data_IF_671754408788
#
_entry.id   IF_671754408788
#
_cell.length_a   1.000
_cell.length_b   1.000
_cell.length_c   1.000
_cell.angle_alpha   90.00
_cell.angle_beta   90.00
_cell.angle_gamma   90.00
#
_symmetry.space_group_name_H-M   'P 1'
#
loop_
_entity.id
_entity.type
_entity.pdbx_description
1 polymer ?
#
# COMPACT_ATOMS: atom_id res chain seq x y z
N UNK A 1 10.96 4.85 -17.80
CA UNK A 1 11.56 5.09 -16.02
C UNK A 1 10.77 4.40 -14.83
N UNK A 2 11.60 3.29 -14.41
CA UNK A 2 10.39 2.38 -13.24
C UNK A 2 10.99 2.82 -12.49
N UNK A 3 10.15 3.84 -11.63
CA UNK A 3 10.56 3.80 -9.85
C UNK A 3 10.48 2.96 -9.07
N UNK A 4 12.03 2.69 -8.67
CA UNK A 4 12.12 1.25 -7.79
C UNK A 4 11.12 1.28 -6.62
N UNK A 5 9.97 0.04 -6.73
CA UNK A 5 9.76 -0.45 -6.03
C UNK A 5 10.41 -0.75 -4.58
N UNK A 6 10.28 -0.78 -3.28
CA UNK A 6 11.01 -1.72 -2.02
C UNK A 6 11.75 -2.59 -2.70
N UNK A 7 13.01 -2.60 -2.38
CA UNK A 7 13.51 -3.86 -2.79
C UNK A 7 13.30 -5.39 -2.15
N UNK A 8 12.90 -6.38 -2.55
CA UNK A 8 12.54 -7.55 -1.94
C UNK A 8 13.63 -7.78 -0.85
N UNK A 9 14.62 -7.58 -0.78
CA UNK A 9 15.64 -7.92 0.80
C UNK A 9 15.31 -6.54 1.90
N UNK A 10 13.64 -6.08 1.73
CA UNK A 10 13.28 -4.74 2.81
C UNK A 10 11.98 -5.55 3.37
N UNK A 11 11.27 -6.31 2.73
CA UNK A 11 10.14 -7.01 3.27
C UNK A 11 10.44 -7.71 4.52
N UNK A 12 10.37 -7.18 5.16
CA UNK A 12 11.22 -7.79 6.99
C UNK A 12 10.16 -7.81 7.54
N UNK A 13 9.69 -8.27 8.90
CA UNK A 13 8.72 -8.22 10.02
C UNK A 13 7.16 -8.56 9.50
N UNK A 14 6.43 -8.50 10.46
CA UNK A 14 4.89 -9.26 10.54
C UNK A 14 4.42 -8.79 9.03
N UNK A 15 3.42 -9.51 8.55
CA UNK A 15 2.44 -9.28 7.29
C UNK A 15 1.40 -8.58 7.94
N UNK A 16 0.79 -7.92 6.89
CA UNK A 16 -0.78 -6.67 7.49
C UNK A 16 -1.73 -7.55 6.48
N UNK A 17 -2.78 -8.00 7.40
CA UNK A 17 -3.86 -8.40 6.53
C UNK A 17 -4.55 -7.18 5.66
N UNK A 18 -5.49 -7.14 4.56
CA UNK A 18 -6.20 -5.87 4.10
C UNK A 18 -7.16 -5.13 5.51
N UNK A 19 -7.80 -5.60 6.24
CA UNK A 19 -7.86 -4.81 7.30
C UNK A 19 -6.95 -4.43 8.37
N UNK A 20 -5.61 -4.52 8.06
CA UNK A 20 -4.59 -4.06 9.26
C UNK A 20 -4.35 -2.74 8.38
N UNK A 21 -3.92 -2.96 6.70
CA UNK A 21 -3.67 -2.38 6.16
C UNK A 21 -4.60 -1.11 6.03
N UNK A 22 -5.50 -1.69 5.90
CA UNK A 22 -6.62 0.10 5.67
C UNK A 22 -6.76 1.03 7.10
N UNK A 23 -6.31 0.01 8.19
CA UNK A 23 -6.26 1.04 9.66
C UNK A 23 -5.06 1.43 9.50
N UNK A 24 -3.98 1.15 9.32
CA UNK A 24 -2.12 1.71 8.77
C UNK A 24 -2.68 3.08 7.95
N UNK A 25 -3.54 2.86 6.97
CA UNK A 25 -3.55 3.96 5.57
C UNK A 25 -4.52 4.84 6.57
N UNK A 26 -4.77 4.60 6.97
CA UNK A 26 -6.36 5.69 7.73
C UNK A 26 -7.73 5.72 6.74
N UNK A 27 -7.82 4.56 6.33
CA UNK A 27 -9.36 4.25 5.26
C UNK A 27 -9.86 3.10 5.12
N UNK A 28 -10.95 3.38 4.78
CA UNK A 28 -12.02 2.20 4.81
C UNK A 28 -11.60 0.97 4.28
N UNK A 29 -11.83 0.21 5.09
CA UNK A 29 -11.52 -1.15 4.39
C UNK A 29 -12.10 -1.62 3.30
N UNK A 30 -13.12 -1.21 3.08
CA UNK A 30 -13.70 -1.57 1.99
C UNK A 30 -13.44 -0.65 0.37
N UNK A 31 -12.58 0.75 0.91
CA UNK A 31 -11.71 1.58 -0.30
C UNK A 31 -10.67 0.40 -0.88
N UNK A 32 -9.76 -0.18 0.20
CA UNK A 32 -8.58 -0.44 0.34
C UNK A 32 -9.20 -2.09 -1.09
N UNK A 33 -10.50 -2.93 -0.79
CA UNK A 33 -10.36 -3.77 -1.33
C UNK A 33 -10.84 -3.39 -2.82
N UNK A 34 -11.43 -2.19 -3.20
CA UNK A 34 -11.45 -1.54 -4.18
C UNK A 34 -10.81 -1.46 -4.79
N UNK A 35 -9.64 -0.77 -4.54
CA UNK A 35 -8.50 -0.23 -4.58
C UNK A 35 -7.37 -1.59 -5.58
N UNK A 36 -7.14 -2.59 -4.37
CA UNK A 36 -6.50 -3.91 -4.76
C UNK A 36 -7.27 -4.54 -6.22
N UNK A 37 -9.03 -4.37 -6.31
CA UNK A 37 -9.15 -5.34 -7.70
C UNK A 37 -9.07 -3.89 -8.67
N UNK A 38 -9.21 -2.38 -8.35
CA UNK A 38 -8.67 -1.68 -9.71
C UNK A 38 -6.98 -1.44 -9.84
N UNK A 39 -6.37 -1.93 -9.18
CA UNK A 39 -5.25 -2.28 -8.92
C UNK A 39 -5.02 -0.40 -8.55
N UNK A 40 -5.68 0.45 -8.52
CA UNK A 40 -4.99 1.63 -8.49
C UNK A 40 -6.36 2.71 -7.45
N UNK A 41 -5.19 3.81 -6.76
CA UNK A 41 -6.26 4.35 -6.25
C UNK A 41 -6.02 6.19 -6.19
N UNK A 42 -6.98 7.02 -6.06
CA UNK A 42 -6.60 8.22 -6.49
C UNK A 42 -5.86 8.48 -7.56
N UNK A 43 -5.94 7.70 -8.40
CA UNK A 43 -5.10 8.06 -9.85
C UNK A 43 -3.57 7.64 -9.90
N UNK A 44 -2.94 6.91 -8.91
CA UNK A 44 -2.08 6.19 -8.05
C UNK A 44 -1.84 4.72 -8.16
N UNK A 45 -0.53 4.45 -8.67
CA UNK A 45 -0.80 2.58 -8.71
C UNK A 45 -0.48 2.17 -7.19
N UNK A 46 -1.72 1.27 -6.62
CA UNK A 46 -2.00 0.41 -5.77
C UNK A 46 -0.42 -0.08 -5.18
N UNK A 47 -0.27 -0.31 -3.56
CA UNK A 47 1.25 -1.35 -3.65
C UNK A 47 1.61 -2.73 -3.79
N UNK A 48 2.45 -3.29 -4.49
CA UNK A 48 2.43 -4.55 -4.23
C UNK A 48 1.63 -4.91 -2.96
N UNK A 49 0.68 -6.32 -2.98
CA UNK A 49 0.17 -6.90 -2.31
C UNK A 49 0.39 -8.75 -2.72
N UNK A 50 0.38 -9.47 -1.37
CA UNK A 50 0.59 -10.99 -1.75
C UNK A 50 -1.03 -11.48 -1.02
N UNK A 51 -0.69 -12.75 -1.75
CA UNK A 51 -1.70 -13.70 -1.57
C UNK A 51 -1.50 -14.81 -0.28
N UNK A 52 -2.39 -14.81 0.85
CA UNK A 52 -1.80 -15.80 1.76
C UNK A 52 -3.57 -16.35 2.22
N UNK A 53 -2.99 -17.58 1.00
CA UNK A 53 -4.34 -18.34 1.02
C UNK A 53 -5.39 -17.34 0.36
N UNK A 54 -7.20 -17.50 1.10
CA UNK A 54 -8.00 -16.41 0.56
C UNK A 54 -7.35 -14.65 1.01
N UNK A 55 -6.42 -14.26 1.80
CA UNK A 55 -6.28 -13.30 2.00
C UNK A 55 -5.40 -12.46 1.65
N UNK A 56 -5.44 -11.15 1.22
CA UNK A 56 -4.45 -10.28 0.87
C UNK A 56 -3.58 -10.20 2.10
N UNK A 57 -2.14 -9.94 1.86
CA UNK A 57 -1.61 -9.06 2.75
C UNK A 57 -0.31 -8.53 2.33
N UNK A 58 0.15 -7.87 2.75
CA UNK A 58 1.30 -6.21 2.63
C UNK A 58 1.70 -6.58 3.87
N UNK A 59 3.62 -5.63 2.94
CA UNK A 59 4.67 -5.68 3.88
C UNK A 59 3.99 -4.01 4.48
N UNK A 60 4.37 -3.61 5.59
CA UNK A 60 4.36 -2.03 5.75
C UNK A 60 5.40 -1.19 5.11
N UNK A 61 6.62 -1.97 4.64
CA UNK A 61 7.36 -0.94 3.75
C UNK A 61 6.74 -0.79 2.62
N UNK A 62 5.93 -1.65 1.88
CA UNK A 62 5.11 -1.21 0.30
C UNK A 62 4.28 -0.69 0.79
N UNK A 63 3.60 -0.41 1.52
CA UNK A 63 2.37 0.65 2.18
C UNK A 63 3.12 2.22 2.45
N UNK A 64 4.33 2.09 3.14
CA UNK A 64 5.18 3.24 3.54
C UNK A 64 5.34 4.08 2.27
N UNK A 65 6.28 3.40 1.59
CA UNK A 65 6.88 3.68 0.35
C UNK A 65 5.38 4.31 -0.94
N UNK A 66 3.96 3.55 -0.53
CA UNK A 66 3.01 4.15 -1.43
C UNK A 66 2.48 5.56 -0.73
N UNK A 67 2.18 5.41 0.37
CA UNK A 67 1.75 6.55 1.23
C UNK A 67 2.76 7.90 1.27
N UNK A 68 4.33 7.55 1.53
CA UNK A 68 5.14 8.59 0.93
C UNK A 68 5.34 9.05 -0.67
N UNK A 69 5.00 8.65 -1.39
CA UNK A 69 4.49 8.79 -2.70
C UNK A 69 3.20 10.20 -3.06
N UNK A 70 2.26 9.64 -2.14
CA UNK A 70 1.22 10.43 -2.06
C UNK A 70 1.39 11.22 -1.46
N UNK A 71 1.88 11.68 0.05
CA UNK A 71 2.36 13.62 0.44
C UNK A 71 2.77 13.79 -0.01
N UNK A 72 2.07 14.91 -0.52
CA UNK A 72 2.98 16.70 -0.42
C UNK A 72 3.12 17.40 -0.12
N UNK A 73 4.21 18.12 0.58
CA UNK A 73 4.49 19.07 1.79
C UNK A 73 3.63 20.14 1.24
N UNK A 74 2.79 20.35 2.91
CA UNK A 74 2.02 20.67 3.07
C UNK A 74 1.98 22.23 2.47
N UNK A 75 3.30 23.39 2.44
CA UNK A 75 3.99 24.18 2.49
C UNK A 75 4.91 24.43 1.22
N UNK A 76 4.44 23.78 0.09
CA UNK A 76 4.94 24.51 -1.29
C UNK A 76 3.70 25.56 -2.06
N UNK A 77 3.27 26.69 -1.25
CA UNK A 77 2.79 27.57 -2.00
C UNK A 77 3.74 29.04 -2.47
#
# INVERSE_FOLDING_TARGET
>A
MSTGGATDFERKGPVLTTKRAAEYCGMATQTLYNSISTGTEAGVDFPVFFKQGRLNVFYPVDLDAWIAGRLTLAGAA
#
